data_IF_563258566458
#
_entry.id   IF_563258566458
#
_cell.length_a   1.000
_cell.length_b   1.000
_cell.length_c   1.000
_cell.angle_alpha   90.00
_cell.angle_beta   90.00
_cell.angle_gamma   90.00
#
_symmetry.space_group_name_H-M   'P 1'
#
loop_
_entity.id
_entity.type
_entity.pdbx_description
1 polymer ?
#
# COMPACT_ATOMS: atom_id res chain seq x y z
N UNK A 1 33.41 -106.26 -16.39
CA UNK A 1 33.97 -105.74 -15.43
C UNK A 1 32.96 -104.36 -14.27
N UNK A 2 33.47 -104.35 -13.58
CA UNK A 2 32.81 -104.03 -12.41
C UNK A 2 32.64 -102.59 -12.28
N UNK A 3 31.45 -102.06 -11.57
CA UNK A 3 30.53 -101.10 -11.06
C UNK A 3 31.77 -99.86 -10.52
N UNK A 4 31.36 -98.35 -10.77
CA UNK A 4 31.43 -97.91 -9.46
C UNK A 4 31.42 -95.82 -10.03
N UNK A 5 29.75 -95.57 -9.63
CA UNK A 5 29.80 -94.15 -8.87
C UNK A 5 29.69 -92.97 -9.65
N UNK A 6 28.29 -92.78 -9.49
CA UNK A 6 28.02 -91.04 -9.45
C UNK A 6 29.17 -89.87 -8.70
N UNK A 7 28.85 -89.00 -8.94
CA UNK A 7 28.65 -87.19 -8.82
C UNK A 7 28.46 -86.17 -9.64
N UNK A 8 27.34 -85.22 -9.67
CA UNK A 8 27.09 -84.32 -10.38
C UNK A 8 28.22 -83.04 -10.11
N UNK A 9 28.76 -82.50 -11.04
CA UNK A 9 29.31 -81.13 -11.59
C UNK A 9 28.77 -79.90 -10.90
N UNK A 10 28.54 -79.64 -9.70
CA UNK A 10 27.80 -77.78 -9.57
C UNK A 10 28.57 -76.69 -10.69
N UNK A 11 27.60 -76.38 -11.35
CA UNK A 11 27.86 -75.32 -12.40
C UNK A 11 27.99 -73.78 -11.40
N UNK A 12 28.87 -73.56 -10.70
CA UNK A 12 29.32 -72.50 -9.76
C UNK A 12 29.32 -70.95 -10.75
N UNK A 13 28.25 -70.63 -11.18
CA UNK A 13 28.52 -69.20 -12.03
C UNK A 13 28.39 -68.23 -10.91
N UNK A 14 29.53 -68.04 -11.07
CA UNK A 14 30.63 -66.26 -10.40
C UNK A 14 29.68 -65.38 -10.75
N UNK A 15 28.92 -64.54 -10.85
CA UNK A 15 28.37 -63.71 -10.83
C UNK A 15 29.40 -62.52 -10.29
N UNK A 16 30.51 -61.81 -11.15
CA UNK A 16 30.82 -61.05 -10.77
C UNK A 16 30.23 -59.59 -10.76
N UNK A 17 29.48 -59.27 -9.59
CA UNK A 17 28.72 -58.13 -9.40
C UNK A 17 29.56 -56.90 -9.41
N UNK A 18 29.69 -56.41 -10.61
CA UNK A 18 30.00 -54.88 -10.62
C UNK A 18 29.24 -54.14 -9.45
N UNK A 19 29.48 -54.33 -8.31
CA UNK A 19 28.99 -53.25 -6.94
C UNK A 19 29.54 -51.77 -7.74
N UNK A 20 28.69 -51.27 -8.01
CA UNK A 20 29.33 -49.68 -8.59
C UNK A 20 28.95 -49.00 -7.39
N UNK A 21 30.31 -48.62 -6.81
CA UNK A 21 30.40 -47.97 -5.45
C UNK A 21 29.87 -46.41 -5.39
N UNK A 22 29.56 -46.15 -4.80
CA UNK A 22 29.09 -44.43 -4.15
C UNK A 22 29.85 -43.62 -4.92
N UNK A 23 29.22 -42.95 -5.88
CA UNK A 23 29.77 -41.39 -6.80
C UNK A 23 30.81 -40.99 -5.57
N UNK A 24 31.80 -40.43 -6.31
CA UNK A 24 32.93 -39.73 -5.44
C UNK A 24 32.14 -38.27 -5.52
N UNK A 25 31.21 -37.55 -6.33
CA UNK A 25 30.41 -36.97 -6.22
C UNK A 25 29.46 -36.11 -5.05
N UNK A 26 29.39 -37.67 -4.59
CA UNK A 26 28.11 -37.48 -3.41
C UNK A 26 29.12 -37.12 -1.98
N UNK A 27 30.40 -37.34 -2.39
CA UNK A 27 31.11 -37.52 -0.69
C UNK A 27 31.78 -36.40 -0.72
N UNK A 28 32.42 -35.45 -2.09
CA UNK A 28 33.41 -34.82 -2.36
C UNK A 28 32.69 -33.25 -3.01
N UNK A 29 31.85 -33.47 -3.55
CA UNK A 29 30.85 -32.59 -4.39
C UNK A 29 31.67 -32.26 -5.84
N UNK A 30 32.80 -33.23 -5.85
CA UNK A 30 33.86 -33.24 -7.12
C UNK A 30 33.61 -33.89 -8.08
N UNK A 31 33.05 -33.37 -9.46
CA UNK A 31 33.11 -34.26 -10.36
C UNK A 31 34.50 -34.17 -11.35
N UNK A 32 34.29 -35.87 -11.57
CA UNK A 32 36.29 -36.21 -12.22
C UNK A 32 35.41 -34.90 -13.76
N UNK A 33 34.38 -35.56 -14.44
CA UNK A 33 33.58 -34.48 -15.75
C UNK A 33 33.82 -33.03 -15.85
N UNK A 34 33.79 -32.74 -14.72
CA UNK A 34 33.45 -30.73 -14.25
C UNK A 34 34.21 -29.82 -13.54
N UNK A 35 35.40 -29.93 -14.59
CA UNK A 35 36.78 -28.87 -13.77
C UNK A 35 35.99 -27.36 -13.38
N UNK A 36 36.41 -27.46 -12.34
CA UNK A 36 35.66 -25.61 -11.30
C UNK A 36 36.18 -25.14 -12.19
N UNK A 37 37.18 -24.73 -12.54
CA UNK A 37 37.19 -23.36 -14.13
C UNK A 37 36.43 -23.49 -15.05
N UNK A 38 35.86 -24.52 -15.74
CA UNK A 38 34.95 -23.82 -16.53
C UNK A 38 33.60 -23.96 -16.09
N UNK A 39 33.25 -24.96 -14.82
CA UNK A 39 31.99 -25.29 -14.40
C UNK A 39 31.54 -24.90 -12.79
N UNK A 40 30.37 -24.17 -12.60
CA UNK A 40 30.15 -24.58 -10.97
C UNK A 40 29.16 -26.10 -11.32
N UNK A 41 29.54 -26.23 -10.01
CA UNK A 41 28.19 -27.97 -9.29
C UNK A 41 27.64 -27.32 -7.91
N UNK A 42 26.67 -28.23 -8.13
CA UNK A 42 26.05 -28.18 -6.91
C UNK A 42 25.09 -29.59 -6.55
N UNK A 43 25.34 -29.83 -5.80
CA UNK A 43 24.66 -31.18 -5.01
C UNK A 43 23.67 -31.26 -4.37
N UNK A 44 22.28 -31.97 -4.30
CA UNK A 44 21.09 -31.52 -4.05
C UNK A 44 20.74 -33.05 -3.27
N UNK A 45 19.96 -33.06 -2.22
CA UNK A 45 19.61 -34.01 -1.69
C UNK A 45 18.11 -34.21 -1.06
N UNK A 46 17.14 -35.35 -0.97
CA UNK A 46 15.95 -35.36 -0.33
C UNK A 46 16.14 -36.74 0.29
N UNK A 47 15.39 -36.63 1.44
CA UNK A 47 15.10 -37.94 1.97
C UNK A 47 14.13 -38.76 1.28
N UNK A 48 13.76 -39.93 1.07
CA UNK A 48 12.47 -40.80 0.70
C UNK A 48 11.30 -40.43 1.35
N UNK A 49 10.49 -40.16 0.56
CA UNK A 49 9.15 -40.21 1.04
C UNK A 49 8.54 -41.42 0.55
N UNK A 50 6.95 -41.20 -0.31
CA UNK A 50 5.83 -42.49 -0.69
C UNK A 50 6.06 -42.17 -1.81
N UNK A 51 6.79 -40.69 -2.31
CA UNK A 51 6.98 -40.70 -3.82
C UNK A 51 7.96 -40.29 -4.42
N UNK A 52 8.40 -42.04 -4.86
CA UNK A 52 9.68 -41.47 -5.31
C UNK A 52 10.34 -40.28 -6.53
N UNK A 53 9.50 -40.27 -6.89
CA UNK A 53 9.47 -39.20 -8.52
C UNK A 53 9.57 -37.73 -7.98
N UNK A 54 9.08 -38.08 -6.87
CA UNK A 54 8.42 -36.36 -6.07
C UNK A 54 9.74 -36.23 -4.92
N UNK A 55 10.76 -37.06 -4.57
CA UNK A 55 12.13 -37.55 -3.49
C UNK A 55 13.42 -36.42 -4.79
N UNK A 56 13.05 -37.22 -6.26
CA UNK A 56 13.70 -37.22 -7.09
C UNK A 56 13.84 -35.75 -7.31
N UNK A 57 12.65 -35.04 -7.88
CA UNK A 57 12.60 -33.84 -8.39
C UNK A 57 12.98 -32.73 -7.54
N UNK A 58 12.27 -33.31 -6.00
CA UNK A 58 13.29 -32.35 -5.26
C UNK A 58 14.71 -32.26 -5.12
N UNK A 59 15.43 -33.56 -4.81
CA UNK A 59 16.77 -33.57 -5.19
C UNK A 59 17.19 -32.47 -6.47
N UNK A 60 16.63 -32.77 -7.16
CA UNK A 60 16.99 -31.84 -8.63
C UNK A 60 16.91 -30.92 -8.42
N UNK A 61 15.61 -29.72 -7.68
CA UNK A 61 15.46 -28.45 -7.36
C UNK A 61 16.65 -27.96 -6.34
N UNK A 62 16.78 -28.70 -5.37
CA UNK A 62 17.88 -28.42 -4.22
C UNK A 62 19.17 -28.74 -4.75
N UNK A 63 19.81 -29.41 -5.89
CA UNK A 63 21.39 -29.59 -6.44
C UNK A 63 21.34 -27.85 -7.71
N UNK A 64 20.27 -27.29 -8.10
CA UNK A 64 20.01 -26.12 -9.09
C UNK A 64 20.08 -25.48 -7.66
N UNK A 65 19.57 -25.07 -6.91
CA UNK A 65 19.27 -24.33 -5.84
C UNK A 65 20.80 -23.73 -5.03
N UNK A 66 21.67 -25.20 -5.35
CA UNK A 66 23.40 -25.31 -4.53
C UNK A 66 23.95 -24.27 -5.72
N UNK A 67 24.10 -24.74 -7.01
CA UNK A 67 24.46 -23.65 -7.53
C UNK A 67 24.14 -22.14 -7.68
N UNK A 68 22.76 -21.97 -8.00
CA UNK A 68 22.41 -20.75 -7.38
C UNK A 68 23.20 -19.85 -6.31
N UNK A 69 23.27 -20.41 -5.40
CA UNK A 69 23.49 -20.03 -4.24
C UNK A 69 25.23 -19.62 -4.18
N UNK A 70 25.74 -20.56 -4.79
CA UNK A 70 27.13 -20.22 -4.78
C UNK A 70 27.29 -18.90 -6.14
N UNK A 71 26.98 -18.98 -6.82
CA UNK A 71 26.41 -18.09 -7.47
C UNK A 71 26.56 -16.65 -7.20
N UNK A 72 25.05 -16.57 -6.43
CA UNK A 72 24.97 -15.06 -5.44
C UNK A 72 25.92 -14.71 -4.25
N UNK A 73 26.81 -15.67 -3.77
CA UNK A 73 28.00 -15.41 -2.76
C UNK A 73 29.15 -15.02 -4.08
N UNK A 74 29.07 -15.90 -5.02
CA UNK A 74 30.39 -15.21 -6.08
C UNK A 74 30.48 -13.41 -6.41
N UNK A 75 29.10 -13.16 -6.53
CA UNK A 75 28.77 -11.99 -6.99
C UNK A 75 28.65 -10.90 -6.14
N UNK A 76 28.30 -11.64 -4.73
CA UNK A 76 28.72 -10.86 -3.69
C UNK A 76 29.86 -10.25 -2.90
N UNK A 77 30.91 -11.09 -3.48
CA UNK A 77 32.22 -11.06 -2.94
C UNK A 77 33.23 -9.81 -4.01
N UNK A 78 32.45 -10.34 -4.79
CA UNK A 78 33.17 -9.78 -6.24
C UNK A 78 32.84 -8.01 -6.23
N UNK A 79 31.46 -7.76 -6.34
CA UNK A 79 31.05 -6.40 -5.89
C UNK A 79 31.96 -5.95 -4.20
N UNK A 80 31.95 -6.24 -3.25
CA UNK A 80 32.32 -5.92 -2.26
C UNK A 80 34.03 -5.79 -2.42
N UNK A 81 34.55 -6.76 -3.37
CA UNK A 81 36.08 -6.58 -3.20
C UNK A 81 36.28 -5.19 -4.18
N UNK A 82 35.16 -4.87 -5.13
CA UNK A 82 35.11 -3.51 -6.07
C UNK A 82 34.78 -2.39 -5.40
N UNK A 83 33.69 -2.77 -4.84
CA UNK A 83 33.88 -0.91 -3.40
C UNK A 83 34.99 -0.80 -2.74
N UNK A 84 36.18 -1.88 -2.39
CA UNK A 84 36.75 -1.34 -1.74
C UNK A 84 37.67 -0.59 -2.37
N UNK A 85 38.05 -0.91 -4.16
CA UNK A 85 38.99 -0.68 -4.53
C UNK A 85 38.92 0.86 -5.38
N UNK A 86 37.72 1.43 -5.10
CA UNK A 86 37.20 2.49 -5.82
C UNK A 86 37.03 3.79 -5.13
N UNK A 87 37.71 4.28 -3.71
CA UNK A 87 37.88 5.06 -3.55
C UNK A 87 38.43 6.37 -3.61
N UNK A 88 39.02 6.50 -4.96
CA UNK A 88 40.04 7.39 -6.01
C UNK A 88 39.30 7.91 -6.73
N UNK A 89 37.82 7.90 -8.03
CA UNK A 89 37.29 8.21 -8.86
C UNK A 89 36.39 8.64 -9.49
N UNK A 90 35.43 9.76 -9.21
CA UNK A 90 34.82 10.19 -9.51
C UNK A 90 33.70 9.59 -10.90
N UNK A 91 33.00 8.43 -9.95
CA UNK A 91 31.42 7.93 -11.08
C UNK A 91 30.50 9.33 -10.67
N UNK A 92 29.34 9.47 -11.22
CA UNK A 92 27.90 9.94 -10.43
C UNK A 92 27.59 8.77 -9.41
N UNK A 93 27.99 9.62 -8.39
CA UNK A 93 26.91 8.58 -7.07
C UNK A 93 25.53 8.42 -7.42
N UNK A 94 25.20 8.01 -8.04
CA UNK A 94 23.45 7.94 -8.07
C UNK A 94 23.33 6.41 -8.33
N UNK A 95 23.75 5.91 -8.47
CA UNK A 95 23.85 4.10 -8.98
C UNK A 95 24.88 3.93 -7.92
N UNK A 96 25.74 4.09 -6.39
CA UNK A 96 26.10 3.68 -5.65
C UNK A 96 25.64 3.16 -4.75
N UNK A 97 25.26 1.60 -4.49
CA UNK A 97 25.66 0.82 -3.81
C UNK A 97 24.13 -0.01 -2.72
N UNK A 98 23.38 0.90 -3.21
CA UNK A 98 21.60 0.02 -2.52
C UNK A 98 20.87 -0.47 -3.45
N UNK A 99 20.73 0.13 -4.79
CA UNK A 99 19.39 -0.65 -5.88
C UNK A 99 20.14 -1.75 -6.66
N UNK A 100 21.42 -2.03 -6.16
CA UNK A 100 22.51 -3.05 -6.98
C UNK A 100 22.13 -4.16 -6.65
N UNK A 101 21.30 -4.68 -7.35
CA UNK A 101 20.94 -6.63 -7.03
C UNK A 101 19.77 -6.69 -5.89
N UNK A 102 18.75 -6.29 -5.65
CA UNK A 102 17.40 -6.87 -4.89
C UNK A 102 17.61 -8.33 -5.47
N UNK A 103 18.49 -9.30 -5.06
CA UNK A 103 18.71 -10.32 -5.51
C UNK A 103 17.35 -11.42 -5.28
N UNK A 104 16.41 -11.47 -6.00
CA UNK A 104 15.45 -12.58 -5.56
C UNK A 104 14.85 -12.84 -6.96
N UNK A 105 14.61 -11.78 -8.26
CA UNK A 105 14.16 -11.84 -9.89
C UNK A 105 15.14 -12.44 -10.69
N UNK A 106 16.41 -12.29 -10.22
CA UNK A 106 17.49 -12.83 -11.22
C UNK A 106 17.38 -14.29 -10.75
N UNK A 107 16.65 -15.24 -9.93
CA UNK A 107 16.49 -16.38 -9.80
C UNK A 107 16.17 -17.38 -11.17
N UNK A 108 15.58 -16.79 -11.65
CA UNK A 108 15.03 -17.52 -13.25
C UNK A 108 15.59 -17.38 -13.90
N UNK A 109 16.60 -16.72 -14.20
CA UNK A 109 18.05 -16.28 -15.39
C UNK A 109 18.95 -17.77 -15.00
N UNK A 110 19.21 -17.21 -14.06
CA UNK A 110 19.95 -18.57 -13.52
C UNK A 110 20.00 -19.99 -13.75
N UNK A 111 18.55 -19.99 -13.50
CA UNK A 111 18.21 -21.57 -13.69
C UNK A 111 18.82 -22.30 -15.06
N UNK A 112 18.25 -21.27 -16.49
CA UNK A 112 18.22 -21.76 -17.63
C UNK A 112 19.60 -22.59 -17.92
N UNK A 113 20.84 -22.11 -17.70
CA UNK A 113 21.75 -22.91 -17.94
C UNK A 113 22.61 -23.88 -17.10
N UNK A 114 21.44 -24.37 -16.30
CA UNK A 114 22.13 -25.26 -15.11
C UNK A 114 21.37 -26.96 -15.20
N UNK A 115 21.76 -27.90 -15.92
CA UNK A 115 21.59 -29.43 -16.37
C UNK A 115 21.69 -30.10 -14.80
N UNK A 116 20.87 -30.85 -14.79
CA UNK A 116 21.66 -32.31 -14.06
C UNK A 116 22.31 -33.04 -14.43
N UNK A 117 23.24 -33.09 -14.34
CA UNK A 117 24.36 -34.26 -14.79
C UNK A 117 24.28 -35.26 -14.42
N UNK A 118 24.26 -35.58 -13.24
CA UNK A 118 23.79 -37.03 -12.58
C UNK A 118 22.86 -37.58 -11.89
N UNK A 119 22.32 -38.38 -11.40
CA UNK A 119 21.68 -38.98 -10.04
C UNK A 119 21.98 -40.22 -9.17
N UNK A 120 22.18 -40.27 -8.02
CA UNK A 120 22.25 -41.45 -6.82
C UNK A 120 20.91 -41.46 -5.92
N UNK A 121 21.03 -42.95 -5.70
CA UNK A 121 19.92 -42.97 -4.40
C UNK A 121 21.39 -44.43 -3.20
N UNK A 122 21.40 -43.76 -2.57
CA UNK A 122 21.36 -44.16 -1.57
C UNK A 122 21.28 -45.07 -0.73
N UNK A 123 21.13 -46.83 -1.04
CA UNK A 123 19.97 -47.73 -0.14
C UNK A 123 20.14 -47.76 1.33
N UNK A 124 21.75 -47.33 1.31
CA UNK A 124 22.13 -46.63 3.06
C UNK A 124 21.37 -46.11 3.41
N UNK A 125 21.36 -44.96 3.35
CA UNK A 125 20.74 -43.83 3.91
C UNK A 125 19.87 -43.23 3.48
N UNK A 126 18.62 -43.93 2.58
CA UNK A 126 17.45 -44.01 1.92
C UNK A 126 17.56 -42.66 1.57
N UNK A 127 18.53 -41.48 0.85
CA UNK A 127 18.74 -40.37 0.56
C UNK A 127 18.51 -40.53 -1.40
N UNK A 128 18.02 -39.82 -2.24
CA UNK A 128 18.01 -39.38 -3.51
C UNK A 128 19.16 -38.02 -3.59
N UNK A 129 20.04 -38.01 -3.99
CA UNK A 129 21.13 -37.09 -4.62
C UNK A 129 20.93 -36.88 -6.02
N UNK A 130 21.32 -35.69 -6.24
CA UNK A 130 20.96 -35.18 -7.76
C UNK A 130 22.77 -34.31 -7.41
N UNK A 131 23.11 -34.10 -8.96
CA UNK A 131 23.96 -33.14 -9.09
C UNK A 131 23.57 -32.04 -10.39
N UNK A 132 24.17 -31.13 -9.93
CA UNK A 132 23.45 -29.87 -11.32
C UNK A 132 24.76 -29.82 -11.81
N UNK A 133 25.23 -29.01 -12.76
CA UNK A 133 26.33 -28.05 -13.49
C UNK A 133 25.75 -27.27 -14.50
N UNK A 134 26.54 -26.22 -14.19
CA UNK A 134 26.68 -24.73 -14.76
C UNK A 134 27.62 -24.43 -16.10
N UNK A 135 27.89 -24.22 -17.65
CA UNK A 135 28.95 -24.37 -17.75
C UNK A 135 28.96 -22.74 -17.71
N UNK A 136 30.35 -22.50 -17.36
CA UNK A 136 30.75 -20.60 -17.16
C UNK A 136 30.86 -20.26 -18.49
N UNK A 137 31.48 -20.94 -19.27
CA UNK A 137 31.58 -20.18 -20.59
C UNK A 137 30.54 -19.87 -21.51
N UNK A 138 29.93 -21.30 -21.80
CA UNK A 138 28.58 -20.95 -22.68
C UNK A 138 27.53 -20.35 -22.00
N UNK A 139 27.50 -20.04 -20.88
CA UNK A 139 26.35 -19.64 -19.85
C UNK A 139 26.69 -17.42 -20.34
N UNK A 140 28.39 -17.16 -19.94
CA UNK A 140 28.61 -16.27 -20.11
C UNK A 140 28.75 -15.42 -21.99
N UNK A 141 28.66 -16.93 -23.02
CA UNK A 141 28.51 -16.20 -24.04
C UNK A 141 26.90 -16.13 -24.36
N UNK A 142 25.90 -17.01 -23.81
CA UNK A 142 24.75 -16.41 -23.88
C UNK A 142 24.28 -15.40 -22.93
N UNK A 143 24.50 -14.75 -22.04
CA UNK A 143 24.80 -13.58 -21.22
C UNK A 143 25.35 -12.37 -22.17
N UNK A 144 26.10 -12.54 -22.82
CA UNK A 144 26.65 -10.94 -23.64
C UNK A 144 26.06 -11.26 -24.91
N UNK A 145 24.86 -12.53 -25.74
CA UNK A 145 24.26 -11.86 -26.70
C UNK A 145 22.70 -11.41 -26.18
N UNK A 146 22.09 -11.83 -24.78
CA UNK A 146 21.03 -10.60 -24.35
C UNK A 146 21.95 -9.45 -24.12
N UNK A 147 22.79 -9.22 -23.34
CA UNK A 147 23.47 -7.82 -23.38
C UNK A 147 23.28 -7.35 -23.86
N UNK A 148 23.64 -7.79 -25.52
CA UNK A 148 24.20 -6.77 -26.93
C UNK A 148 22.35 -6.40 -26.76
N UNK A 149 21.34 -7.21 -27.13
CA UNK A 149 19.94 -7.14 -27.20
C UNK A 149 20.03 -6.22 -26.53
N UNK A 150 19.67 -6.26 -24.96
CA UNK A 150 19.75 -5.26 -24.15
C UNK A 150 20.21 -3.72 -24.81
N UNK A 151 21.37 -3.59 -24.85
CA UNK A 151 22.41 -2.46 -25.15
C UNK A 151 21.37 -2.23 -26.51
N UNK A 152 21.17 -2.47 -27.46
CA UNK A 152 20.30 -2.15 -28.43
C UNK A 152 18.86 -1.90 -28.61
N UNK A 153 18.26 -2.08 -27.53
CA UNK A 153 17.29 -1.74 -27.17
C UNK A 153 17.15 -0.52 -26.10
N UNK A 154 18.42 -0.54 -25.38
CA UNK A 154 18.13 0.95 -24.46
C UNK A 154 18.18 1.74 -25.47
N UNK A 155 19.67 1.96 -26.83
CA UNK A 155 19.16 2.73 -27.58
C UNK A 155 18.40 3.36 -28.10
N UNK A 156 17.38 2.33 -28.82
CA UNK A 156 16.68 2.58 -29.41
C UNK A 156 15.11 3.11 -29.08
N UNK A 157 14.76 2.78 -27.45
CA UNK A 157 13.63 3.47 -26.39
C UNK A 157 14.26 4.93 -26.13
N UNK A 158 15.79 5.11 -25.99
CA UNK A 158 16.18 6.37 -25.56
C UNK A 158 15.51 7.41 -27.01
N UNK A 159 15.86 6.72 -27.96
CA UNK A 159 15.53 7.50 -29.00
C UNK A 159 13.94 8.00 -29.26
N UNK A 160 13.16 6.78 -29.58
CA UNK A 160 11.91 7.12 -29.22
C UNK A 160 11.56 7.53 -28.01
N UNK A 161 11.84 7.35 -26.70
CA UNK A 161 11.65 9.14 -25.75
C UNK A 161 12.36 10.52 -26.09
N UNK A 162 12.96 10.48 -26.98
CA UNK A 162 13.54 11.67 -27.59
C UNK A 162 12.33 12.50 -28.49
N UNK A 163 12.20 11.59 -29.47
CA UNK A 163 10.76 11.87 -30.63
C UNK A 163 9.65 11.75 -30.20
N UNK A 164 9.47 11.07 -29.29
CA UNK A 164 8.04 11.50 -28.39
C UNK A 164 7.97 13.22 -27.41
N UNK A 165 8.64 13.29 -26.83
CA UNK A 165 9.12 14.36 -26.21
C UNK A 165 8.77 15.48 -27.09
N UNK A 166 9.33 15.29 -28.52
CA UNK A 166 9.66 16.82 -29.78
C UNK A 166 8.17 16.81 -30.06
N UNK A 167 7.36 15.48 -29.54
CA UNK A 167 5.76 15.75 -30.05
C UNK A 167 5.49 16.30 -29.02
N UNK A 168 6.08 16.42 -28.32
CA UNK A 168 4.58 16.76 -27.01
C UNK A 168 3.88 15.51 -26.05
N UNK A 169 4.07 14.38 -26.56
CA UNK A 169 3.67 13.12 -25.83
C UNK A 169 4.47 12.74 -24.68
N UNK A 170 4.97 13.63 -23.41
CA UNK A 170 5.20 13.57 -22.54
C UNK A 170 5.16 12.39 -21.58
N UNK A 171 3.61 11.83 -21.66
CA UNK A 171 3.71 10.34 -21.18
C UNK A 171 3.67 9.15 -22.10
N UNK A 172 3.98 8.87 -23.45
CA UNK A 172 4.72 8.48 -24.01
C UNK A 172 6.28 8.26 -23.80
N UNK A 173 6.88 9.29 -24.22
CA UNK A 173 8.42 9.35 -23.84
C UNK A 173 8.54 8.51 -22.16
N UNK A 174 7.57 9.18 -21.27
CA UNK A 174 7.98 8.70 -20.14
C UNK A 174 8.11 7.12 -19.89
N UNK A 175 7.03 6.46 -20.56
CA UNK A 175 6.97 4.95 -21.17
C UNK A 175 8.28 4.38 -21.83
N UNK A 176 8.70 5.06 -22.37
CA UNK A 176 9.42 4.65 -23.47
C UNK A 176 11.32 4.85 -22.69
N UNK A 177 11.44 5.85 -21.65
CA UNK A 177 11.96 6.01 -20.70
C UNK A 177 12.23 5.03 -19.61
N UNK A 178 10.95 4.68 -19.06
CA UNK A 178 11.06 3.45 -18.16
C UNK A 178 10.96 2.33 -18.70
N UNK A 179 11.00 1.77 -20.13
CA UNK A 179 11.79 0.40 -20.67
C UNK A 179 12.82 0.84 -20.83
N UNK A 180 13.48 2.03 -21.01
CA UNK A 180 14.61 2.37 -21.22
C UNK A 180 15.63 1.88 -20.25
N UNK A 181 15.40 2.15 -19.07
CA UNK A 181 15.88 1.78 -17.62
C UNK A 181 15.56 0.87 -17.24
N UNK A 182 14.35 -0.19 -17.54
CA UNK A 182 14.35 -1.54 -17.49
C UNK A 182 15.50 -2.46 -18.14
N UNK A 183 15.45 -2.37 -19.57
CA UNK A 183 16.97 -2.74 -20.46
C UNK A 183 17.98 -2.36 -19.87
N UNK A 184 18.36 -1.20 -19.27
CA UNK A 184 19.80 -0.77 -19.16
C UNK A 184 20.00 -1.75 -17.26
N UNK A 185 19.34 -1.69 -17.10
CA UNK A 185 19.30 -2.64 -15.83
C UNK A 185 19.81 -4.20 -15.72
N UNK A 186 18.86 -4.45 -16.95
CA UNK A 186 19.07 -6.06 -17.11
C UNK A 186 20.35 -6.11 -18.20
N UNK A 187 21.07 -5.00 -19.19
CA UNK A 187 22.64 -5.50 -19.05
C UNK A 187 23.32 -4.88 -18.01
N UNK A 188 23.42 -4.49 -17.19
CA UNK A 188 24.17 -4.55 -16.34
C UNK A 188 24.41 -5.40 -14.93
N UNK A 189 22.99 -5.88 -15.03
CA UNK A 189 23.11 -7.54 -14.68
C UNK A 189 23.98 -8.15 -15.08
N UNK A 190 23.75 -8.61 -16.43
CA UNK A 190 24.33 -9.46 -17.12
C UNK A 190 25.70 -8.86 -17.36
N UNK A 191 25.73 -7.56 -17.14
CA UNK A 191 27.66 -7.34 -17.54
C UNK A 191 28.18 -8.10 -16.40
N UNK A 192 27.59 -7.52 -15.19
CA UNK A 192 28.51 -7.96 -14.01
C UNK A 192 28.59 -9.88 -14.01
N UNK A 193 27.04 -10.50 -14.66
CA UNK A 193 27.50 -11.78 -14.31
C UNK A 193 28.45 -12.47 -15.33
N UNK A 194 28.75 -11.98 -16.43
CA UNK A 194 29.78 -12.47 -17.37
C UNK A 194 31.39 -11.98 -16.61
N UNK A 195 31.51 -11.01 -15.70
CA UNK A 195 32.53 -10.39 -15.25
C UNK A 195 32.39 -11.25 -14.04
N UNK A 196 32.00 -12.18 -13.54
CA UNK A 196 31.90 -13.17 -12.62
C UNK A 196 32.54 -14.98 -13.01
N UNK A 197 31.75 -15.27 -14.32
CA UNK A 197 31.55 -16.41 -15.07
C UNK A 197 33.10 -16.21 -15.65
N UNK A 198 33.49 -15.41 -16.50
CA UNK A 198 34.45 -15.28 -17.66
C UNK A 198 35.31 -13.80 -17.28
N UNK A 199 36.06 -13.80 -15.95
CA UNK A 199 36.66 -12.55 -16.18
C UNK A 199 37.65 -11.68 -17.54
N UNK A 200 37.72 -13.01 -18.21
CA UNK A 200 38.60 -12.70 -19.45
C UNK A 200 37.74 -12.34 -20.60
N UNK A 201 36.38 -12.72 -20.74
CA UNK A 201 35.78 -12.13 -21.70
C UNK A 201 35.37 -10.92 -22.32
N UNK A 202 35.60 -10.28 -23.22
CA UNK A 202 35.83 -8.98 -23.76
C UNK A 202 34.45 -8.38 -23.39
N UNK A 203 33.30 -9.05 -23.93
CA UNK A 203 31.38 -8.67 -23.41
C UNK A 203 31.51 -7.92 -21.81
N UNK A 204 32.53 -8.22 -21.00
CA UNK A 204 32.07 -7.95 -19.73
C UNK A 204 32.83 -6.44 -19.87
N UNK A 205 33.80 -6.21 -20.70
CA UNK A 205 34.55 -4.98 -20.92
C UNK A 205 33.90 -3.77 -21.49
N UNK A 206 33.15 -4.18 -22.31
CA UNK A 206 32.28 -3.48 -23.43
C UNK A 206 31.37 -1.91 -22.56
N UNK A 207 31.83 -0.76 -23.72
CA UNK A 207 31.14 0.78 -22.79
C UNK A 207 30.22 0.50 -22.60
N UNK A 208 29.43 0.82 -21.56
CA UNK A 208 27.95 0.81 -21.56
C UNK A 208 27.45 1.62 -22.26
N UNK A 209 26.13 0.95 -22.95
CA UNK A 209 25.07 2.49 -23.64
C UNK A 209 24.86 3.70 -22.06
N UNK A 210 24.29 4.52 -22.89
CA UNK A 210 24.09 6.07 -22.20
C UNK A 210 23.09 5.11 -21.27
N UNK A 211 23.17 5.42 -19.67
CA UNK A 211 22.50 5.72 -18.82
C UNK A 211 20.73 6.45 -19.38
N UNK A 212 19.71 6.24 -18.99
CA UNK A 212 18.36 6.36 -19.95
C UNK A 212 18.05 7.55 -18.21
N UNK A 213 18.73 7.39 -17.11
CA UNK A 213 18.23 7.76 -16.02
C UNK A 213 17.82 9.57 -15.59
N UNK A 214 19.01 9.78 -16.68
CA UNK A 214 18.97 11.25 -16.64
C UNK A 214 17.96 11.81 -17.47
N UNK A 215 17.55 11.08 -18.58
CA UNK A 215 16.23 11.60 -19.34
C UNK A 215 15.02 11.38 -18.58
N UNK A 216 15.04 9.90 -18.27
CA UNK A 216 13.59 9.65 -17.24
C UNK A 216 13.72 10.89 -15.94
N UNK A 217 14.89 11.59 -15.07
CA UNK A 217 14.58 12.48 -14.57
C UNK A 217 14.11 13.45 -14.76
N UNK A 218 14.78 14.48 -15.87
CA UNK A 218 14.20 15.39 -16.55
C UNK A 218 12.81 15.15 -16.85
N UNK A 219 12.37 14.91 -17.27
CA UNK A 219 10.75 14.37 -17.64
C UNK A 219 9.44 14.73 -16.55
N UNK A 220 10.16 13.60 -15.62
CA UNK A 220 9.95 14.04 -14.09
C UNK A 220 9.96 14.67 -13.36
N UNK A 221 10.98 15.72 -13.31
CA UNK A 221 11.14 16.98 -13.12
C UNK A 221 10.79 18.30 -13.42
N UNK A 222 9.90 18.06 -14.79
CA UNK A 222 9.19 18.64 -15.74
C UNK A 222 7.88 18.68 -14.84
N UNK A 223 7.38 17.74 -14.54
CA UNK A 223 5.83 17.53 -14.20
C UNK A 223 5.40 18.54 -12.78
N UNK A 224 4.50 19.19 -13.11
CA UNK A 224 3.47 20.02 -11.91
C UNK A 224 2.34 19.56 -11.52
N UNK A 225 1.64 19.96 -10.21
CA UNK A 225 0.48 19.42 -10.30
C UNK A 225 0.06 20.92 -9.60
N UNK A 226 -1.23 21.09 -9.62
CA UNK A 226 -2.06 22.50 -9.10
C UNK A 226 -3.48 22.26 -8.37
N UNK A 227 -3.46 22.69 -7.30
CA UNK A 227 -4.69 22.88 -6.29
C UNK A 227 -5.89 23.39 -7.26
N UNK A 228 -7.12 22.70 -7.53
CA UNK A 228 -8.36 24.29 -8.15
C UNK A 228 -9.10 24.55 -7.44
N UNK A 229 -9.16 23.31 -6.63
CA UNK A 229 -10.41 23.59 -5.42
C UNK A 229 -10.90 21.78 -4.55
N UNK A 230 -12.12 21.75 -3.97
CA UNK A 230 -12.30 21.15 -3.13
C UNK A 230 -11.86 20.78 -1.87
N UNK A 231 -10.66 21.91 -1.11
CA UNK A 231 -9.61 21.97 0.19
C UNK A 231 -10.74 22.51 1.29
N UNK A 232 -10.46 22.02 2.36
CA UNK A 232 -10.74 22.59 3.85
C UNK A 232 -12.29 21.60 3.46
N UNK A 233 -13.15 20.80 3.06
CA UNK A 233 -14.07 20.25 3.14
C UNK A 233 -14.26 19.34 4.74
N UNK A 234 -15.50 19.48 4.74
CA UNK A 234 -16.08 18.81 6.17
C UNK A 234 -16.53 16.89 5.53
N UNK A 235 -16.11 16.46 6.06
CA UNK A 235 -16.18 14.69 6.15
C UNK A 235 -17.17 14.01 7.48
N UNK A 236 -18.40 13.09 7.49
CA UNK A 236 -18.29 12.41 8.44
C UNK A 236 -17.49 11.06 7.79
N UNK A 237 -16.76 10.14 8.97
CA UNK A 237 -16.20 8.94 9.53
C UNK A 237 -17.18 8.25 8.32
N UNK A 238 -16.18 7.12 7.47
CA UNK A 238 -16.71 5.93 6.58
C UNK A 238 -17.56 7.52 5.34
N UNK A 239 -17.73 7.64 5.54
CA UNK A 239 -18.42 8.88 4.20
C UNK A 239 -16.98 9.00 2.97
N UNK A 240 -17.56 9.77 1.71
CA UNK A 240 -16.89 10.18 1.29
C UNK A 240 -17.05 12.06 1.31
N UNK A 241 -15.77 12.46 0.81
CA UNK A 241 -15.69 14.05 0.44
C UNK A 241 -17.10 14.66 -0.31
N UNK A 242 -17.94 15.73 -0.04
CA UNK A 242 -19.10 16.39 -0.91
C UNK A 242 -18.65 16.77 -2.39
N UNK A 243 -17.25 17.30 -2.46
CA UNK A 243 -17.25 17.77 -3.66
C UNK A 243 -15.69 16.77 -4.24
N UNK A 244 -15.17 16.66 -5.43
CA UNK A 244 -14.16 16.11 -5.93
C UNK A 244 -13.13 17.32 -5.30
N UNK A 245 -11.35 16.68 -5.09
CA UNK A 245 -10.58 17.51 -5.25
C UNK A 245 -10.40 17.66 -6.83
N UNK A 246 -9.66 18.16 -6.97
CA UNK A 246 -9.55 19.27 -8.58
C UNK A 246 -8.11 19.51 -8.68
N UNK A 247 -7.78 18.81 -9.23
CA UNK A 247 -6.57 19.50 -10.14
C UNK A 247 -5.69 19.89 -11.81
N UNK A 248 -4.94 20.02 -11.87
CA UNK A 248 -4.43 20.59 -13.07
C UNK A 248 -3.08 19.99 -12.48
N UNK A 249 -2.50 18.99 -13.85
CA UNK A 249 -1.10 18.55 -13.90
C UNK A 249 -0.45 19.51 -15.64
N UNK A 250 0.32 19.66 -15.21
CA UNK A 250 1.61 20.92 -16.42
C UNK A 250 2.72 20.24 -16.51
N UNK A 251 3.36 20.50 -18.05
CA UNK A 251 4.41 20.26 -17.73
C UNK A 251 5.20 21.64 -17.93
N UNK A 252 6.64 21.58 -17.17
CA UNK A 252 7.12 22.73 -17.05
C UNK A 252 6.08 23.95 -17.10
N UNK A 253 5.38 23.94 -15.28
CA UNK A 253 4.44 24.93 -14.88
C UNK A 253 3.44 25.56 -16.05
N UNK A 254 3.45 25.24 -17.17
CA UNK A 254 2.58 26.03 -18.06
C UNK A 254 1.89 25.12 -19.31
N UNK A 255 2.16 23.51 -19.92
CA UNK A 255 1.53 22.86 -20.70
C UNK A 255 0.90 22.10 -20.05
N UNK A 256 -0.87 21.95 -20.53
CA UNK A 256 -1.27 21.29 -19.88
C UNK A 256 -1.44 19.40 -20.27
N UNK A 257 -0.96 18.71 -18.98
CA UNK A 257 -0.74 17.49 -19.50
C UNK A 257 -1.73 16.61 -19.22
N UNK A 258 -2.27 16.11 -20.50
CA UNK A 258 -3.10 14.97 -20.53
C UNK A 258 -2.86 13.48 -20.00
N UNK A 259 -3.56 12.75 -19.97
CA UNK A 259 -3.55 11.03 -19.44
C UNK A 259 -2.59 11.01 -18.13
N UNK A 260 -2.02 11.73 -17.73
CA UNK A 260 -1.40 11.56 -16.67
C UNK A 260 -2.30 10.75 -15.35
N UNK A 261 -1.62 9.89 -14.99
CA UNK A 261 -2.29 8.83 -14.32
C UNK A 261 -2.48 9.72 -12.31
N UNK A 262 -3.35 9.69 -11.74
CA UNK A 262 -2.92 10.58 -10.36
C UNK A 262 -4.28 9.52 -9.73
N UNK A 263 -3.69 10.17 -8.04
CA UNK A 263 -4.73 8.81 -7.25
C UNK A 263 -4.38 9.77 -5.67
N UNK A 264 -5.32 9.87 -4.70
CA UNK A 264 -5.13 10.73 -3.33
C UNK A 264 -4.75 9.35 -2.57
N UNK A 265 -3.68 10.12 -1.82
CA UNK A 265 -2.72 9.55 -0.99
C UNK A 265 -3.17 9.56 0.82
N UNK A 266 -3.32 8.84 1.68
CA UNK A 266 -3.94 9.26 3.18
C UNK A 266 -2.57 9.28 3.32
N UNK A 267 -3.03 9.36 5.07
CA UNK A 267 -2.01 9.05 6.20
C UNK A 267 -1.76 7.97 6.07
N UNK A 268 -0.42 7.33 6.21
CA UNK A 268 -0.26 5.55 6.80
C UNK A 268 -0.90 5.17 7.85
N UNK A 269 -1.43 3.72 7.26
CA UNK A 269 -2.43 3.14 7.53
C UNK A 269 -3.94 3.58 7.79
N UNK A 270 -4.06 4.97 7.09
CA UNK A 270 -5.69 4.51 6.80
C UNK A 270 -6.25 3.90 6.46
N UNK A 271 -7.33 3.41 6.25
CA UNK A 271 -8.34 2.94 5.29
C UNK A 271 -9.32 3.90 4.43
N UNK A 272 -8.80 4.82 4.02
CA UNK A 272 -9.61 5.61 3.20
C UNK A 272 -9.82 5.29 1.73
N UNK A 273 -10.55 5.31 1.18
CA UNK A 273 -11.01 5.08 0.11
C UNK A 273 -10.69 6.43 -1.30
N UNK A 274 -10.10 6.04 -2.44
CA UNK A 274 -10.47 7.54 -3.20
C UNK A 274 -10.42 6.69 -4.82
N UNK A 275 -11.00 6.73 -5.77
CA UNK A 275 -11.06 6.76 -7.23
C UNK A 275 -10.05 7.05 -8.02
N UNK A 276 -9.02 5.91 -8.10
CA UNK A 276 -7.79 6.57 -9.29
C UNK A 276 -8.82 7.29 -10.93
N UNK A 277 -8.08 7.94 -11.18
CA UNK A 277 -8.36 8.41 -12.41
C UNK A 277 -6.99 9.01 -13.36
N UNK A 278 -7.31 9.65 -14.09
CA UNK A 278 -6.13 10.79 -15.80
C UNK A 278 -6.92 11.74 -15.52
N UNK A 279 -5.57 12.82 -16.21
CA UNK A 279 -5.82 14.01 -16.34
C UNK A 279 -6.38 13.81 -17.62
N UNK A 280 -7.79 15.28 -17.89
CA UNK A 280 -8.31 15.48 -19.47
C UNK A 280 -7.15 16.09 -20.16
N UNK A 281 -7.65 16.35 -21.76
CA UNK A 281 -7.04 17.42 -22.81
C UNK A 281 -6.33 18.77 -21.87
N UNK A 282 -7.03 19.04 -21.06
CA UNK A 282 -6.97 20.29 -20.27
C UNK A 282 -6.14 20.26 -19.16
N UNK A 283 -5.55 19.16 -18.83
CA UNK A 283 -4.55 18.48 -17.76
C UNK A 283 -5.37 18.35 -16.56
N UNK A 284 -6.37 18.98 -16.47
CA UNK A 284 -7.30 18.62 -15.42
C UNK A 284 -7.62 17.27 -15.14
N UNK A 285 -7.58 17.03 -13.37
CA UNK A 285 -8.58 15.89 -12.75
C UNK A 285 -9.25 16.52 -11.80
N UNK A 286 -10.25 15.18 -11.62
CA UNK A 286 -11.30 15.52 -10.30
C UNK A 286 -11.11 14.48 -9.32
N UNK A 287 -10.87 13.98 -8.35
CA UNK A 287 -10.31 12.69 -7.57
C UNK A 287 -11.61 12.70 -6.58
N UNK A 288 -12.70 11.57 -6.69
CA UNK A 288 -13.92 11.50 -5.72
C UNK A 288 -12.60 10.82 -4.26
N UNK A 289 -13.14 11.14 -3.08
CA UNK A 289 -12.71 10.42 -2.38
C UNK A 289 -14.09 9.70 -2.12
N UNK A 290 -14.10 8.26 -1.71
CA UNK A 290 -15.04 7.29 -1.91
C UNK A 290 -15.27 7.58 0.34
N UNK A 291 -14.53 7.59 0.87
CA UNK A 291 -14.91 6.91 2.00
C UNK A 291 -13.34 7.43 2.91
N UNK A 292 -13.81 8.30 4.10
CA UNK A 292 -12.81 9.07 5.00
C UNK A 292 -12.70 7.95 5.94
N UNK A 293 -11.48 7.75 6.94
CA UNK A 293 -11.04 6.79 8.12
C UNK A 293 -11.18 7.64 9.27
N UNK A 294 -11.42 7.49 10.69
CA UNK A 294 -11.16 7.85 11.91
C UNK A 294 -9.86 8.15 11.89
N UNK A 295 -9.53 9.53 12.42
CA UNK A 295 -8.61 9.59 12.85
C UNK A 295 -8.10 10.54 14.50
N UNK A 296 -7.40 10.61 14.73
CA UNK A 296 -7.30 11.45 16.31
C UNK A 296 -7.11 12.76 15.74
N UNK A 297 -7.12 13.49 15.22
CA UNK A 297 -7.12 15.07 14.60
C UNK A 297 -8.32 15.77 14.04
N UNK A 298 -9.23 16.40 14.27
CA UNK A 298 -9.97 17.26 13.61
C UNK A 298 -9.44 17.42 12.10
N UNK A 299 -8.48 17.90 11.80
CA UNK A 299 -8.20 18.32 10.45
C UNK A 299 -7.18 17.09 9.84
N UNK A 300 -7.07 16.76 8.69
CA UNK A 300 -6.81 15.74 7.81
C UNK A 300 -6.35 15.85 6.58
N UNK A 301 -4.98 15.55 6.20
CA UNK A 301 -4.08 15.89 4.78
C UNK A 301 -4.77 14.82 3.97
N UNK A 302 -4.94 15.04 2.31
CA UNK A 302 -5.06 14.19 2.02
C UNK A 302 -4.10 14.77 0.43
N UNK A 303 -3.40 14.03 0.23
CA UNK A 303 -2.12 14.23 -1.08
C UNK A 303 -2.67 13.78 -2.39
N UNK A 304 -3.01 14.50 -3.27
CA UNK A 304 -3.18 14.00 -4.56
C UNK A 304 -1.56 14.18 -5.44
N UNK A 305 -1.36 13.06 -5.55
CA UNK A 305 0.51 12.48 -6.74
C UNK A 305 -0.11 12.21 -7.95
N UNK A 306 1.15 12.15 -8.67
CA UNK A 306 0.66 10.89 -9.94
C UNK A 306 1.00 9.59 -9.45
N UNK A 307 0.28 8.88 -9.89
CA UNK A 307 0.10 7.39 -9.51
C UNK A 307 1.33 6.46 -10.36
N UNK A 308 2.50 6.54 -9.77
CA UNK A 308 3.89 6.01 -10.30
C UNK A 308 3.90 4.70 -10.61
N UNK A 309 3.03 4.10 -9.86
CA UNK A 309 3.01 2.42 -9.95
C UNK A 309 1.70 2.12 -10.79
N UNK A 310 1.00 2.58 -11.79
CA UNK A 310 0.18 2.93 -12.69
C UNK A 310 1.07 2.92 -13.81
N UNK A 311 2.04 4.17 -14.39
CA UNK A 311 2.78 4.29 -15.38
C UNK A 311 3.63 3.35 -15.55
N UNK A 312 4.89 2.78 -14.33
CA UNK A 312 5.43 2.23 -14.69
C UNK A 312 4.76 0.48 -15.18
N UNK A 313 3.57 -0.30 -14.58
CA UNK A 313 2.61 -0.75 -14.93
C UNK A 313 2.36 -0.89 -16.30
N UNK A 314 1.37 0.14 -16.99
CA UNK A 314 1.19 0.51 -17.81
C UNK A 314 2.77 0.53 -18.93
N UNK A 315 3.69 0.79 -18.49
CA UNK A 315 4.86 1.02 -19.49
C UNK A 315 5.51 -0.88 -19.30
N UNK A 316 5.83 -1.38 -18.48
CA UNK A 316 6.53 -2.69 -18.60
C UNK A 316 5.72 -3.97 -18.60
N UNK A 317 4.45 -3.72 -18.14
CA UNK A 317 2.83 -4.67 -18.09
C UNK A 317 3.22 -6.02 -16.82
N UNK A 318 4.09 -5.42 -15.70
CA UNK A 318 4.26 -6.09 -14.59
C UNK A 318 4.51 -4.98 -13.54
N UNK A 319 4.04 -5.78 -12.57
CA UNK A 319 3.90 -4.99 -11.43
C UNK A 319 5.20 -4.54 -10.81
N UNK A 320 5.12 -2.88 -10.84
CA UNK A 320 6.90 -2.37 -10.20
C UNK A 320 7.10 -3.21 -9.01
N UNK A 321 8.37 -3.73 -9.47
CA UNK A 321 9.67 -3.86 -8.26
C UNK A 321 10.34 -3.19 -7.09
N UNK A 322 10.71 -3.45 -5.90
CA UNK A 322 10.70 -2.50 -5.00
C UNK A 322 12.10 -1.60 -5.29
N UNK A 323 12.68 -1.78 -6.59
CA UNK A 323 14.01 -1.40 -7.18
C UNK A 323 13.23 0.29 -7.83
N UNK A 324 11.85 0.38 -7.57
CA UNK A 324 11.11 1.66 -8.55
C UNK A 324 11.02 2.98 -7.52
N UNK A 325 11.00 2.71 -5.91
CA UNK A 325 11.09 2.95 -4.94
C UNK A 325 12.50 4.19 -5.41
N UNK A 326 11.88 5.51 -5.19
CA UNK A 326 13.01 6.97 -4.95
C UNK A 326 13.34 7.52 -6.59
N UNK A 327 13.57 6.27 -7.56
CA UNK A 327 13.36 6.91 -9.09
C UNK A 327 12.68 7.88 -8.99
N UNK A 328 11.37 7.33 -9.01
CA UNK A 328 9.47 8.01 -8.86
C UNK A 328 8.96 8.30 -7.98
N UNK A 329 9.89 9.76 -7.55
CA UNK A 329 8.70 10.04 -6.88
C UNK A 329 8.26 11.70 -7.57
N UNK A 330 7.19 11.63 -7.40
CA UNK A 330 6.31 13.06 -8.02
C UNK A 330 5.83 14.49 -7.54
N UNK A 331 5.20 15.47 -8.15
CA UNK A 331 4.77 16.48 -7.95
C UNK A 331 3.76 16.11 -7.12
N UNK A 332 3.30 16.36 -6.07
CA UNK A 332 2.25 16.61 -5.29
C UNK A 332 1.43 17.85 -4.74
N UNK A 333 0.15 17.51 -4.61
CA UNK A 333 -0.76 18.58 -3.81
C UNK A 333 -1.50 18.31 -2.68
N UNK A 334 -1.44 18.83 -1.73
CA UNK A 334 -1.52 18.40 0.01
C UNK A 334 -3.19 19.44 -0.14
N UNK A 335 -4.70 18.59 0.23
CA UNK A 335 -5.79 19.10 0.63
C UNK A 335 -5.70 18.94 1.93
N UNK A 336 -6.98 19.35 2.82
CA UNK A 336 -7.31 19.04 4.09
C UNK A 336 -9.09 19.01 3.92
N UNK A 337 -9.37 18.20 4.58
CA UNK A 337 -10.37 18.02 5.29
C UNK A 337 -10.47 17.90 6.66
N UNK A 338 -11.60 18.19 7.32
CA UNK A 338 -12.23 18.26 8.48
C UNK A 338 -12.89 17.57 8.81
N UNK A 339 -12.92 15.97 9.24
CA UNK A 339 -13.81 15.53 10.55
C UNK A 339 -14.73 16.10 11.47
N UNK A 340 -16.06 15.42 11.02
CA UNK A 340 -17.09 16.08 12.05
C UNK A 340 -17.05 15.43 13.49
N UNK A 341 -16.80 15.88 13.71
CA UNK A 341 -16.58 15.82 15.38
C UNK A 341 -17.11 16.15 16.22
N UNK A 342 -17.56 16.30 17.68
CA UNK A 342 -18.30 17.13 18.87
C UNK A 342 -17.48 18.81 18.92
N UNK A 343 -16.03 18.86 18.79
CA UNK A 343 -15.31 19.63 18.58
C UNK A 343 -15.04 20.14 17.92
N UNK A 344 -15.68 20.03 16.40
CA UNK A 344 -15.80 20.77 15.40
C UNK A 344 -17.17 20.90 14.75
N UNK A 345 -18.43 20.38 15.43
CA UNK A 345 -19.87 20.99 15.14
C UNK A 345 -20.25 21.62 16.34
N UNK A 346 -20.63 22.68 15.77
CA UNK A 346 -21.77 23.80 16.50
C UNK A 346 -23.05 23.36 16.41
N UNK A 347 -23.78 23.51 18.09
CA UNK A 347 -24.98 22.93 17.76
C UNK A 347 -26.07 24.41 18.07
N UNK A 348 -27.04 24.47 17.99
CA UNK A 348 -28.25 25.15 17.84
C UNK A 348 -29.20 24.69 18.77
N UNK A 349 -29.89 25.52 19.66
CA UNK A 349 -30.68 24.64 20.33
C UNK A 349 -31.88 25.68 19.78
N UNK A 350 -32.93 24.93 19.85
CA UNK A 350 -34.53 25.26 19.63
C UNK A 350 -35.45 24.96 20.70
N UNK A 351 -36.23 25.16 21.30
CA UNK A 351 -36.98 24.56 23.01
C UNK A 351 -38.01 25.46 22.24
N UNK A 352 -39.43 24.37 22.36
CA UNK A 352 -40.72 24.61 21.55
C UNK A 352 -41.54 23.58 23.33
N UNK A 353 -42.53 24.84 23.77
CA UNK A 353 -43.24 24.26 24.80
C UNK A 353 -44.85 24.15 23.99
N UNK A 354 -45.14 23.29 24.32
CA UNK A 354 -46.64 22.78 23.39
C UNK A 354 -47.84 23.25 24.47
N UNK A 355 -47.80 22.19 25.85
CA UNK A 355 -48.45 22.44 26.64
C UNK A 355 -48.10 22.54 28.25
N UNK A 356 -48.82 23.37 28.93
CA UNK A 356 -47.73 24.04 30.38
C UNK A 356 -48.86 24.36 31.53
N UNK A 357 -49.68 23.38 31.80
CA UNK A 357 -50.71 23.43 33.12
C UNK A 357 -49.83 24.86 34.28
N UNK A 358 -48.64 24.67 34.58
CA UNK A 358 -47.90 24.89 35.16
C UNK A 358 -47.63 26.31 35.39
N UNK A 359 -47.86 26.56 33.91
CA UNK A 359 -46.82 28.31 33.39
C UNK A 359 -45.45 28.21 33.56
N UNK A 360 -44.53 27.42 33.58
CA UNK A 360 -43.60 27.32 33.43
C UNK A 360 -42.59 27.29 32.68
N UNK A 361 -41.43 28.42 32.47
CA UNK A 361 -40.88 28.74 31.08
C UNK A 361 -39.70 27.38 30.65
N UNK A 362 -40.11 26.81 30.02
CA UNK A 362 -39.14 25.47 30.05
C UNK A 362 -38.09 26.08 29.35
N UNK A 363 -38.15 26.97 28.49
CA UNK A 363 -37.15 27.61 28.17
C UNK A 363 -35.76 27.70 29.04
N UNK A 364 -36.10 28.86 30.07
CA UNK A 364 -35.23 28.93 31.15
C UNK A 364 -34.94 27.71 31.66
N UNK A 365 -35.33 26.40 31.98
CA UNK A 365 -35.03 25.35 32.32
C UNK A 365 -33.67 24.53 31.62
N UNK A 366 -34.09 24.44 30.57
CA UNK A 366 -34.07 23.39 29.51
C UNK A 366 -32.51 24.21 28.88
N UNK A 367 -32.40 24.83 28.17
CA UNK A 367 -31.58 26.13 27.87
C UNK A 367 -30.17 25.73 28.29
N UNK A 368 -30.01 26.05 29.57
CA UNK A 368 -28.75 26.18 30.52
C UNK A 368 -28.56 24.39 30.50
N UNK A 369 -29.26 23.92 30.69
CA UNK A 369 -28.93 22.45 31.21
C UNK A 369 -28.60 21.42 30.05
N UNK A 370 -29.35 21.97 28.59
CA UNK A 370 -28.91 21.07 27.40
C UNK A 370 -27.64 22.20 26.84
N UNK A 371 -27.04 22.95 26.98
CA UNK A 371 -25.99 23.95 26.61
C UNK A 371 -24.56 23.65 27.50
N UNK A 372 -24.94 23.20 28.64
CA UNK A 372 -23.62 22.54 29.56
C UNK A 372 -23.27 21.25 29.04
N UNK A 373 -24.59 20.56 28.86
CA UNK A 373 -24.41 18.88 29.02
C UNK A 373 -23.33 18.82 27.37
N UNK A 374 -24.01 19.63 25.93
CA UNK A 374 -23.20 19.31 24.92
C UNK A 374 -21.76 20.16 24.79
N UNK A 375 -21.61 21.47 25.78
CA UNK A 375 -20.45 21.53 25.82
C UNK A 375 -19.28 20.26 26.50
N UNK A 376 -19.62 19.90 27.70
CA UNK A 376 -19.35 18.73 28.09
C UNK A 376 -18.97 17.17 27.46
N UNK A 377 -19.43 17.31 26.10
CA UNK A 377 -19.25 16.46 25.10
C UNK A 377 -18.39 16.73 24.00
N UNK A 378 -17.79 18.14 24.26
CA UNK A 378 -16.96 18.81 23.11
C UNK A 378 -17.96 19.50 22.08
N UNK A 379 -19.07 19.57 21.93
CA UNK A 379 -19.86 20.82 21.26
C UNK A 379 -19.64 22.07 21.58
N UNK A 380 -19.34 23.04 20.66
CA UNK A 380 -19.75 24.36 20.57
C UNK A 380 -21.14 24.65 20.39
N UNK A 381 -22.00 25.29 21.43
CA UNK A 381 -23.02 25.66 21.48
C UNK A 381 -23.48 27.11 21.33
N UNK A 382 -24.37 27.31 20.38
CA UNK A 382 -24.84 29.17 20.27
C UNK A 382 -25.95 29.13 20.94
N UNK A 383 -25.85 29.86 21.75
CA UNK A 383 -27.00 30.64 22.73
C UNK A 383 -27.63 31.62 21.87
N UNK A 384 -28.94 31.54 21.79
CA UNK A 384 -30.04 32.51 20.96
C UNK A 384 -29.99 33.83 21.72
N UNK A 385 -28.86 34.57 21.58
CA UNK A 385 -28.72 36.28 22.04
C UNK A 385 -27.49 36.63 21.56
N UNK A 386 -27.17 36.57 20.85
CA UNK A 386 -25.85 37.00 20.31
C UNK A 386 -26.09 36.69 18.57
N UNK A 387 -27.04 38.10 18.65
CA UNK A 387 -26.90 38.29 16.57
C UNK A 387 -25.71 39.80 16.98
N UNK A 388 -24.67 39.36 16.48
CA UNK A 388 -24.06 40.55 16.64
C UNK A 388 -24.30 40.54 15.45
N UNK A 389 -24.62 41.45 14.48
CA UNK A 389 -24.60 41.78 13.05
C UNK A 389 -23.84 42.50 12.29
N UNK A 390 -22.29 42.17 12.80
CA UNK A 390 -21.36 41.71 12.23
C UNK A 390 -20.87 40.68 11.37
N UNK A 391 -21.10 40.59 9.94
CA UNK A 391 -20.75 40.23 8.45
C UNK A 391 -19.00 40.37 9.03
N UNK A 392 -18.26 39.36 9.69
CA UNK A 392 -17.01 38.93 10.06
C UNK A 392 -17.26 38.03 9.00
N UNK A 393 -16.03 38.52 7.52
CA UNK A 393 -15.88 37.84 6.39
C UNK A 393 -14.40 37.07 6.60
N UNK A 394 -14.88 35.85 7.42
CA UNK A 394 -14.02 34.58 7.40
C UNK A 394 -14.57 33.64 8.76
N UNK A 395 -14.21 32.64 7.84
CA UNK A 395 -14.06 31.08 8.25
C UNK A 395 -15.47 30.48 9.13
N UNK A 396 -16.24 29.87 7.76
CA UNK A 396 -16.76 28.21 7.73
C UNK A 396 -18.02 28.21 9.04
N UNK A 397 -17.75 28.90 10.03
CA UNK A 397 -19.17 28.69 11.64
C UNK A 397 -20.06 29.09 11.21
N UNK A 398 -21.45 28.15 10.27
CA UNK A 398 -22.52 27.74 10.18
C UNK A 398 -22.92 26.62 11.38
N UNK A 399 -23.80 26.92 12.13
CA UNK A 399 -24.75 25.60 12.95
C UNK A 399 -25.09 24.30 12.16
N UNK A 400 -23.99 23.19 12.28
CA UNK A 400 -23.53 21.97 12.03
C UNK A 400 -24.70 21.50 12.62
N UNK A 401 -25.82 21.94 13.29
CA UNK A 401 -26.26 20.83 14.25
C UNK A 401 -27.61 21.42 14.64
N UNK A 402 -28.86 21.54 14.36
CA UNK A 402 -29.89 21.89 15.07
C UNK A 402 -30.71 21.08 15.79
N UNK A 403 -30.94 21.49 17.28
CA UNK A 403 -31.45 20.38 18.15
C UNK A 403 -32.66 20.94 18.71
N UNK A 404 -33.82 20.20 18.38
CA UNK A 404 -35.48 20.79 18.57
C UNK A 404 -35.55 20.10 19.59
N UNK A 405 -36.23 20.93 20.75
CA UNK A 405 -36.42 19.93 21.77
C UNK A 405 -37.99 20.62 22.18
N UNK A 406 -39.01 19.62 22.09
CA UNK A 406 -40.32 19.77 22.47
C UNK A 406 -40.81 19.20 23.78
N UNK A 407 -41.79 19.80 24.14
CA UNK A 407 -42.03 19.60 25.58
C UNK A 407 -43.16 20.14 26.19
N UNK A 408 -44.27 18.86 26.59
CA UNK A 408 -45.65 18.86 26.79
C UNK A 408 -45.43 18.74 28.48
N UNK A 409 -46.20 19.69 29.17
CA UNK A 409 -46.29 19.56 30.78
C UNK A 409 -47.74 19.73 31.10
N UNK A 410 -48.25 18.53 31.89
CA UNK A 410 -49.22 18.26 32.03
C UNK A 410 -49.89 17.66 33.49
N UNK A 411 -50.75 18.33 34.85
CA UNK A 411 -51.42 18.10 35.91
C UNK A 411 -51.62 16.58 35.80
N UNK A 412 -50.80 15.94 37.01
CA UNK A 412 -51.28 14.45 36.78
C UNK A 412 -51.53 13.93 38.18
N UNK A 413 -52.11 14.81 38.93
CA UNK A 413 -53.05 14.58 40.57
C UNK A 413 -52.04 14.96 41.50
N UNK A 414 -52.70 14.51 42.97
CA UNK A 414 -51.97 14.94 43.90
C UNK A 414 -51.46 13.71 44.77
N UNK A 415 -50.46 13.40 45.27
CA UNK A 415 -50.00 12.84 46.25
C UNK A 415 -49.29 12.88 47.62
N UNK A 416 -50.37 12.92 48.28
CA UNK A 416 -50.75 13.27 49.92
C UNK A 416 -50.81 14.52 49.75
N UNK A 417 -49.93 15.61 50.70
CA UNK A 417 -50.19 17.34 50.47
C UNK A 417 -49.65 17.71 48.98
N UNK A 418 -48.65 16.92 48.34
CA UNK A 418 -47.88 17.27 47.31
C UNK A 418 -49.01 17.16 46.13
N UNK A 419 -48.61 17.84 45.33
CA UNK A 419 -49.20 17.92 43.49
C UNK A 419 -47.58 16.88 42.74
N UNK A 420 -48.71 16.71 41.99
CA UNK A 420 -47.58 15.67 40.60
C UNK A 420 -47.81 16.38 39.34
N UNK A 421 -46.82 16.45 38.32
CA UNK A 421 -47.20 16.85 36.95
C UNK A 421 -46.04 15.74 36.23
N UNK A 422 -46.65 16.04 35.03
CA UNK A 422 -46.20 14.76 34.02
C UNK A 422 -45.43 15.61 33.01
N UNK A 423 -44.16 15.41 32.79
CA UNK A 423 -43.46 16.15 31.81
C UNK A 423 -42.91 15.06 30.14
N UNK A 424 -44.10 15.42 29.41
CA UNK A 424 -43.54 14.54 27.83
C UNK A 424 -42.34 15.21 27.18
N UNK A 425 -41.26 14.82 26.85
CA UNK A 425 -40.18 15.53 26.02
C UNK A 425 -39.90 14.84 24.69
N UNK A 426 -39.75 15.14 23.76
CA UNK A 426 -39.07 14.34 22.24
C UNK A 426 -38.41 15.90 22.05
N UNK A 427 -36.92 15.33 21.74
CA UNK A 427 -35.69 15.65 21.14
C UNK A 427 -35.51 15.53 19.57
N UNK A 428 -34.82 15.97 19.35
CA UNK A 428 -34.28 15.30 17.71
C UNK A 428 -33.19 16.43 16.92
N UNK A 429 -31.70 16.19 16.85
CA UNK A 429 -30.78 16.27 16.24
C UNK A 429 -30.99 16.15 14.68
N UNK A 430 -30.90 17.14 14.08
CA UNK A 430 -30.72 17.55 12.82
C UNK A 430 -29.42 17.91 11.74
N UNK A 431 -29.32 17.65 11.50
CA UNK A 431 -27.69 17.85 10.50
C UNK A 431 -28.11 18.99 9.93
N UNK A 432 -27.30 20.04 9.86
CA UNK A 432 -28.28 21.02 8.74
C UNK A 432 -27.91 20.41 7.44
N UNK A 433 -26.45 20.31 7.45
CA UNK A 433 -25.60 20.39 5.97
C UNK A 433 -26.06 18.95 5.20
N UNK A 434 -25.97 18.03 5.79
CA UNK A 434 -25.84 16.54 5.32
C UNK A 434 -28.06 16.55 5.04
N UNK A 435 -28.91 17.43 5.45
CA UNK A 435 -30.20 17.29 5.92
C UNK A 435 -30.86 16.02 6.63
N UNK A 436 -30.10 15.62 7.39
CA UNK A 436 -30.67 14.41 7.82
C UNK A 436 -30.74 14.64 9.62
N UNK A 437 -31.62 13.31 10.14
CA UNK A 437 -31.57 13.42 11.02
C UNK A 437 -30.48 12.27 11.67
N UNK A 438 -29.34 12.90 12.80
CA UNK A 438 -28.60 12.54 13.23
C UNK A 438 -29.12 11.61 14.59
N UNK A 439 -30.08 11.76 15.69
CA UNK A 439 -30.16 11.00 16.21
C UNK A 439 -32.13 12.05 17.16
N UNK A 440 -32.85 10.91 17.51
CA UNK A 440 -34.21 11.18 18.00
C UNK A 440 -33.94 10.67 19.18
N UNK A 441 -34.60 11.53 20.52
CA UNK A 441 -35.08 10.43 21.43
C UNK A 441 -36.42 11.50 22.30
N UNK A 442 -37.32 10.32 22.80
CA UNK A 442 -38.48 10.78 23.61
C UNK A 442 -38.75 9.65 24.62
N UNK A 443 -39.40 10.58 25.96
CA UNK A 443 -39.34 10.22 26.97
C UNK A 443 -40.46 10.89 27.80
N UNK A 444 -40.60 10.27 29.15
CA UNK A 444 -41.55 11.19 30.03
C UNK A 444 -41.31 10.63 31.30
N UNK A 445 -41.63 12.01 32.63
CA UNK A 445 -41.09 11.85 33.91
C UNK A 445 -41.89 12.59 35.20
N UNK A 446 -42.01 12.18 35.42
CA UNK A 446 -42.93 12.28 36.84
C UNK A 446 -42.43 13.40 37.95
N UNK A 447 -42.60 14.46 37.94
CA UNK A 447 -42.39 15.28 39.44
C UNK A 447 -43.16 15.46 40.74
N UNK A 448 -42.89 15.15 41.41
CA UNK A 448 -43.58 15.63 42.47
C UNK A 448 -42.70 16.69 43.53
N UNK A 449 -43.54 17.86 44.13
CA UNK A 449 -43.56 18.73 44.93
C UNK A 449 -45.14 19.45 45.51
N UNK A 450 -44.38 20.34 46.83
CA UNK A 450 -45.53 21.09 47.76
C UNK A 450 -45.88 21.99 46.74
N UNK A 451 -45.32 22.68 45.69
CA UNK A 451 -45.93 23.39 44.86
C UNK A 451 -46.23 23.38 43.15
N UNK A 452 -47.03 24.15 42.28
CA UNK A 452 -47.37 23.39 40.40
C UNK A 452 -45.96 23.46 40.27
N UNK A 453 -45.45 25.01 40.60
CA UNK A 453 -44.09 25.02 39.70
C UNK A 453 -43.28 24.52 39.82
N UNK A 454 -42.80 24.23 41.62
CA UNK A 454 -42.02 23.27 42.06
C UNK A 454 -41.88 21.81 40.93
N UNK A 455 -43.18 20.88 40.93
CA UNK A 455 -43.69 19.73 40.30
C UNK A 455 -43.25 19.59 38.83
N UNK A 456 -43.53 20.65 37.96
CA UNK A 456 -43.92 20.87 37.21
C UNK A 456 -42.27 21.18 36.52
N UNK A 457 -41.22 21.66 37.35
CA UNK A 457 -40.00 22.01 37.03
C UNK A 457 -39.29 20.66 37.51
N UNK A 458 -39.57 20.11 38.13
CA UNK A 458 -38.89 18.73 38.73
C UNK A 458 -39.31 17.54 37.60
N UNK A 459 -40.32 17.69 37.30
CA UNK A 459 -40.80 16.59 35.63
C UNK A 459 -40.10 16.79 34.75
N UNK A 460 -39.69 18.10 34.60
CA UNK A 460 -39.06 18.92 32.97
C UNK A 460 -37.58 18.42 33.14
N UNK A 461 -36.71 18.96 34.55
CA UNK A 461 -35.32 18.63 34.80
C UNK A 461 -35.42 16.83 34.75
N UNK A 462 -36.06 16.09 35.27
CA UNK A 462 -35.89 14.67 35.69
C UNK A 462 -36.17 13.88 33.99
N UNK A 463 -37.04 14.58 33.06
CA UNK A 463 -36.93 13.90 31.44
C UNK A 463 -35.86 14.11 31.29
N UNK A 464 -35.57 15.84 30.96
CA UNK A 464 -33.82 16.33 30.59
C UNK A 464 -33.14 15.59 30.78
N UNK A 465 -32.56 15.06 32.16
CA UNK A 465 -31.27 14.45 32.84
C UNK A 465 -31.63 13.29 32.23
N UNK A 466 -32.41 12.72 31.95
CA UNK A 466 -32.87 11.05 31.39
C UNK A 466 -32.48 10.91 29.93
N UNK A 467 -32.67 11.98 28.75
CA UNK A 467 -32.53 11.88 27.68
C UNK A 467 -31.75 12.37 26.91
N UNK A 468 -31.13 13.81 27.36
CA UNK A 468 -30.68 14.60 27.04
C UNK A 468 -29.20 13.40 26.50
N UNK A 469 -28.35 13.05 28.06
CA UNK A 469 -27.45 12.43 27.31
C UNK A 469 -27.28 11.46 26.76
N UNK A 470 -28.58 10.72 26.59
CA UNK A 470 -28.49 9.60 25.68
C UNK A 470 -28.61 10.32 24.35
N UNK A 471 -29.11 11.30 24.34
CA UNK A 471 -29.00 12.46 22.44
C UNK A 471 -27.69 12.26 21.95
N UNK A 472 -26.84 12.83 23.27
CA UNK A 472 -25.78 13.69 23.40
C UNK A 472 -24.56 12.24 22.78
N UNK A 473 -24.71 11.17 23.78
CA UNK A 473 -23.64 10.09 23.16
C UNK A 473 -24.20 9.93 21.67
N UNK A 474 -25.48 9.63 21.21
CA UNK A 474 -25.66 9.31 19.78
C UNK A 474 -25.10 10.04 18.93
N UNK A 475 -25.23 11.16 19.24
CA UNK A 475 -24.78 12.45 17.93
C UNK A 475 -23.41 12.24 17.92
N UNK A 476 -22.87 12.30 19.34
CA UNK A 476 -21.40 11.94 19.17
C UNK A 476 -20.45 10.74 18.26
N UNK A 477 -21.72 9.72 18.33
CA UNK A 477 -21.42 8.15 17.33
C UNK A 477 -21.99 8.61 16.30
N UNK A 478 -22.40 9.41 15.90
CA UNK A 478 -23.25 10.00 14.66
C UNK A 478 -22.82 11.05 13.67
N UNK A 479 -21.81 11.54 14.52
CA UNK A 479 -20.89 12.33 13.35
C UNK A 479 -19.16 11.28 13.27
#
# INVERSE_FOLDING_TARGET
MSMKKLIPVVLLILAAGCSAGQPAWVTNSTHPGYAPEHFLVGVGLSSRSRDPQADMQKADANARLEVAKQLRVNIQSSLSSRKKQKTRASLPQTYTSETAIDSTENVDILLQGITIADRYYSKKDQLHYAIAVLNKPETAHRLASEMTRHSSRVSELSRQCKELLEKGDTIGALHKGIKALDHYRRYMDNRQMIAVLDPMAPAGKETPPRDPYDEVAKIKGSLSLMGLGGDMQTAKKGSGLAETLRVKAMVHGTTPLANLPVKATFSPGSTSKAQAVATGPGGKASVRILGVAATQTPLNPVEVTVDWNRIIKDALGEKPGPSWEGVLSGPSVRFTYALRTPETSCVQLKIHTRQNDAGVDATSILSPVSADLFRKKGFQVQSRGQHSDRHTNGSGSKATILVVEKVDVQYSGRRGRGVVYRARMSVTAYDTASRSIIASAHGTALGGASSRKAAAERAIKDVANDLLPKLAARMAEGL
#
